data_IF_605978916387
#
_entry.id   IF_605978916387
#
_cell.length_a   1.000
_cell.length_b   1.000
_cell.length_c   1.000
_cell.angle_alpha   90.00
_cell.angle_beta   90.00
_cell.angle_gamma   90.00
#
_symmetry.space_group_name_H-M   'P 1'
#
loop_
_entity.id
_entity.type
_entity.pdbx_description
1 polymer ?
#
# COMPACT_ATOMS: atom_id res chain seq x y z
N UNK A 1 21.26 13.90 -23.54
CA UNK A 1 19.81 13.78 -23.01
C UNK A 1 19.34 12.26 -23.53
N UNK A 2 18.94 11.12 -22.50
CA UNK A 2 18.40 10.45 -23.15
C UNK A 2 17.01 10.67 -23.83
N UNK A 3 16.62 10.32 -24.87
CA UNK A 3 14.80 10.86 -25.65
C UNK A 3 13.97 10.07 -24.81
N UNK A 4 13.26 11.10 -24.71
CA UNK A 4 12.29 10.91 -23.47
C UNK A 4 11.97 11.35 -22.53
N UNK A 5 12.72 12.60 -21.81
CA UNK A 5 12.30 12.49 -20.69
C UNK A 5 12.38 14.38 -20.79
N UNK A 6 11.17 14.97 -19.80
CA UNK A 6 11.03 16.15 -20.22
C UNK A 6 10.94 16.78 -18.46
N UNK A 7 11.27 18.38 -18.49
CA UNK A 7 11.53 18.92 -17.07
C UNK A 7 9.96 19.20 -17.25
N UNK A 8 9.17 18.92 -15.96
CA UNK A 8 7.48 19.90 -15.78
C UNK A 8 8.12 20.30 -14.67
N UNK A 9 7.53 21.38 -14.48
CA UNK A 9 6.85 21.87 -13.32
C UNK A 9 5.57 21.36 -12.54
N UNK A 10 5.56 20.81 -11.97
CA UNK A 10 4.29 21.31 -10.61
C UNK A 10 4.28 21.59 -9.33
N UNK A 11 3.17 21.49 -9.07
CA UNK A 11 2.54 22.09 -7.14
C UNK A 11 2.89 21.04 -6.59
N UNK A 12 3.12 20.93 -5.33
CA UNK A 12 2.69 20.61 -4.18
C UNK A 12 1.38 20.53 -3.81
N UNK A 13 0.07 19.78 -3.60
CA UNK A 13 -0.97 19.87 -3.12
C UNK A 13 -0.94 20.17 -1.95
N UNK A 14 0.07 19.90 -1.14
CA UNK A 14 -0.13 20.48 0.29
C UNK A 14 -0.25 22.29 0.52
N UNK A 15 1.42 22.53 -0.11
CA UNK A 15 1.94 23.48 0.54
C UNK A 15 1.84 24.88 -0.89
N UNK A 16 1.48 23.88 -1.80
CA UNK A 16 1.33 24.71 -3.20
C UNK A 16 3.15 24.96 -3.51
N UNK A 17 3.88 24.65 -3.13
CA UNK A 17 5.18 25.22 -3.66
C UNK A 17 5.69 24.04 -5.31
N UNK A 18 5.93 25.36 -5.69
CA UNK A 18 6.40 24.29 -7.19
C UNK A 18 7.70 24.31 -7.07
N UNK A 19 7.56 22.75 -7.72
CA UNK A 19 8.75 21.78 -7.81
C UNK A 19 9.30 21.51 -9.48
N UNK A 20 10.48 21.22 -9.84
CA UNK A 20 10.61 20.75 -10.76
C UNK A 20 11.05 19.37 -11.09
N UNK A 21 10.00 18.38 -11.57
CA UNK A 21 10.59 16.86 -11.66
C UNK A 21 10.78 16.69 -13.39
N UNK A 22 12.04 16.22 -13.22
CA UNK A 22 12.01 15.10 -14.68
C UNK A 22 11.26 14.31 -15.18
N UNK A 23 10.63 13.86 -15.69
CA UNK A 23 9.14 12.98 -15.72
C UNK A 23 9.56 12.29 -17.53
N UNK A 24 8.90 11.16 -18.04
CA UNK A 24 8.66 10.68 -19.42
C UNK A 24 7.92 11.21 -20.25
N UNK A 25 7.86 11.92 -21.27
CA UNK A 25 6.76 12.22 -21.78
C UNK A 25 5.59 12.02 -21.90
N UNK A 26 4.43 12.94 -21.53
CA UNK A 26 3.06 12.21 -21.48
C UNK A 26 2.72 12.21 -19.84
N UNK A 27 3.41 12.68 -19.18
CA UNK A 27 3.09 12.87 -17.67
C UNK A 27 1.74 14.09 -17.71
N UNK A 28 0.51 13.35 -17.20
CA UNK A 28 -0.48 14.79 -16.85
C UNK A 28 0.19 15.52 -15.92
N UNK A 29 -0.65 16.90 -15.74
CA UNK A 29 -0.50 17.90 -14.66
C UNK A 29 -0.73 17.42 -13.37
N UNK A 30 -1.51 16.22 -13.03
CA UNK A 30 -1.80 15.38 -12.02
C UNK A 30 -0.65 14.81 -11.30
N UNK A 31 -0.01 13.78 -12.10
CA UNK A 31 1.18 13.21 -12.16
C UNK A 31 2.07 13.98 -11.66
N UNK A 32 2.70 15.16 -12.33
CA UNK A 32 3.51 15.94 -11.99
C UNK A 32 3.58 16.59 -10.78
N UNK A 33 2.19 17.09 -10.20
CA UNK A 33 1.77 17.08 -9.25
C UNK A 33 2.41 16.54 -8.11
N UNK A 34 1.47 15.02 -7.89
CA UNK A 34 2.13 14.34 -6.82
C UNK A 34 2.65 13.90 -7.19
N UNK A 35 3.89 13.78 -8.13
CA UNK A 35 5.75 14.12 -8.21
C UNK A 35 6.20 14.68 -7.38
N UNK A 36 6.08 16.17 -8.02
CA UNK A 36 6.48 17.20 -6.81
C UNK A 36 5.80 17.26 -5.77
N UNK A 37 4.59 16.75 -5.19
CA UNK A 37 4.19 16.45 -3.39
C UNK A 37 4.98 15.39 -2.83
N UNK A 38 5.10 14.45 -3.27
CA UNK A 38 5.69 13.64 -3.00
C UNK A 38 7.65 13.90 -3.06
N UNK A 39 8.08 14.63 -3.78
CA UNK A 39 9.58 15.09 -3.23
C UNK A 39 9.70 16.31 -2.68
N UNK A 40 8.41 16.88 -1.82
CA UNK A 40 8.08 18.05 -1.23
C UNK A 40 8.91 17.86 0.39
N UNK A 41 9.55 19.03 0.54
CA UNK A 41 10.10 18.73 1.92
C UNK A 41 8.90 19.24 3.12
N UNK A 42 7.89 19.91 3.11
CA UNK A 42 6.60 20.22 3.90
C UNK A 42 6.33 19.11 4.75
N UNK A 43 6.15 19.48 5.52
CA UNK A 43 5.60 18.11 6.55
C UNK A 43 4.57 17.45 6.51
N UNK A 44 3.59 18.23 5.95
CA UNK A 44 2.41 17.39 5.18
C UNK A 44 2.47 16.39 3.59
N UNK A 45 3.77 16.90 2.90
CA UNK A 45 3.78 15.78 1.70
C UNK A 45 5.07 15.05 2.26
N UNK A 46 6.02 15.03 3.64
CA UNK A 46 6.19 14.33 4.46
C UNK A 46 5.52 13.05 5.27
N UNK A 47 4.67 13.27 5.31
CA UNK A 47 3.77 12.60 6.13
C UNK A 47 2.45 11.90 5.07
N UNK A 48 2.71 12.68 3.79
CA UNK A 48 1.98 11.48 2.96
C UNK A 48 2.58 10.48 2.45
N UNK A 49 4.27 10.96 2.03
CA UNK A 49 5.19 10.26 1.65
C UNK A 49 5.54 9.00 2.36
N UNK A 50 5.54 9.29 3.35
CA UNK A 50 5.87 8.00 4.56
C UNK A 50 4.57 7.19 4.83
N UNK A 51 3.10 7.82 4.92
CA UNK A 51 2.04 6.99 5.05
C UNK A 51 2.01 6.18 3.84
N UNK A 52 2.23 6.70 2.71
CA UNK A 52 2.08 5.91 1.40
C UNK A 52 3.38 4.98 1.28
N UNK A 53 4.59 5.18 1.51
CA UNK A 53 5.78 4.07 1.63
C UNK A 53 4.87 3.02 2.60
N UNK A 54 4.41 3.73 3.86
CA UNK A 54 3.83 2.31 5.19
C UNK A 54 2.83 1.41 4.62
N UNK A 55 1.60 2.12 3.36
CA UNK A 55 0.83 1.24 2.88
C UNK A 55 1.45 0.61 1.61
N UNK A 56 2.59 1.32 1.08
CA UNK A 56 3.12 -0.03 -0.35
C UNK A 56 3.56 -1.08 0.69
N UNK A 57 4.75 -1.13 1.36
CA UNK A 57 4.77 -1.87 2.18
C UNK A 57 3.91 -2.56 2.90
N UNK A 58 3.15 -2.32 3.58
CA UNK A 58 1.89 -3.52 3.95
C UNK A 58 1.30 -4.11 2.95
N UNK A 59 0.93 -3.19 1.33
CA UNK A 59 0.14 -4.19 0.32
C UNK A 59 1.23 -4.80 -0.24
N UNK A 60 2.64 -4.83 -0.21
CA UNK A 60 3.66 -6.30 -0.92
C UNK A 60 3.52 -6.87 -0.12
N UNK A 61 3.49 -7.21 1.56
CA UNK A 61 3.41 -8.10 2.22
C UNK A 61 2.50 -8.74 2.14
N UNK A 62 1.25 -7.91 1.98
CA UNK A 62 -0.09 -9.02 1.82
C UNK A 62 -0.29 -9.95 0.23
N UNK A 63 0.27 -9.48 -0.82
CA UNK A 63 0.29 -9.65 -1.81
C UNK A 63 1.67 -10.76 -1.99
N UNK A 64 2.70 -10.85 -0.82
CA UNK A 64 3.64 -12.01 -0.50
C UNK A 64 2.97 -13.49 0.43
N UNK A 65 1.98 -12.92 1.30
CA UNK A 65 1.60 -13.56 1.73
C UNK A 65 0.19 -14.45 1.50
N UNK A 66 -0.57 -13.83 0.55
CA UNK A 66 -1.88 -13.65 0.15
C UNK A 66 -1.93 -14.19 -1.72
N UNK A 67 -0.78 -13.00 -2.49
CA UNK A 67 -1.19 -12.95 -3.81
C UNK A 67 -0.67 -14.54 -4.19
N UNK A 68 -0.63 -14.66 -5.64
CA UNK A 68 -0.42 -15.59 -6.74
C UNK A 68 0.96 -16.56 -6.37
N UNK A 69 1.35 -15.65 -5.62
CA UNK A 69 3.20 -16.32 -5.24
C UNK A 69 2.98 -17.41 -4.46
N UNK A 70 1.99 -16.68 -3.08
CA UNK A 70 2.20 -17.53 -1.99
C UNK A 70 1.34 -18.75 -1.95
N UNK A 71 2.17 -19.61 -0.59
CA UNK A 71 1.88 -21.18 -0.77
C UNK A 71 0.48 -21.20 -0.83
N UNK A 72 -0.18 -20.68 -0.59
CA UNK A 72 -1.86 -21.51 -0.74
C UNK A 72 -2.14 -19.57 -1.60
N UNK A 73 -2.20 -19.48 -2.96
CA UNK A 73 -3.27 -17.77 -2.93
C UNK A 73 -4.25 -18.29 -2.71
N UNK A 74 -4.85 -16.78 -2.47
CA UNK A 74 -6.34 -16.98 -2.28
C UNK A 74 -7.12 -15.94 -3.32
N UNK A 75 -8.72 -15.85 -3.68
CA UNK A 75 -9.15 -14.74 -5.06
C UNK A 75 -8.06 -13.61 -4.73
N UNK A 76 -8.36 -12.97 -5.85
CA UNK A 76 -7.56 -12.09 -6.44
C UNK A 76 -8.55 -10.52 -5.67
N UNK A 77 -10.04 -11.13 -5.52
CA UNK A 77 -11.01 -10.02 -5.20
C UNK A 77 -10.79 -9.88 -3.75
N UNK A 78 -10.10 -11.14 -2.48
CA UNK A 78 -10.13 -11.04 -1.74
C UNK A 78 -8.53 -10.43 -1.19
N UNK A 79 -7.95 -10.60 -2.06
CA UNK A 79 -6.79 -9.55 -1.67
C UNK A 79 -6.77 -8.15 -2.10
N UNK A 80 -7.64 -7.89 -3.05
CA UNK A 80 -8.06 -6.46 -3.39
C UNK A 80 -8.55 -6.11 -1.84
N UNK A 81 -9.42 -7.00 -1.42
CA UNK A 81 -10.27 -6.11 0.01
C UNK A 81 -9.21 -5.87 0.99
N UNK A 82 -8.21 -6.89 1.01
CA UNK A 82 -7.05 -6.30 2.13
C UNK A 82 -6.47 -5.41 1.41
N UNK A 83 -5.70 -5.19 0.43
CA UNK A 83 -5.12 -3.85 -0.19
C UNK A 83 -5.69 -2.49 0.37
N UNK A 84 -7.26 -2.56 0.32
CA UNK A 84 -8.26 -1.45 0.31
C UNK A 84 -8.11 -1.27 1.87
N UNK A 85 -8.65 -2.39 2.77
CA UNK A 85 -8.05 -2.20 4.34
C UNK A 85 -7.15 -1.28 4.84
N UNK A 86 -5.66 -1.68 4.35
CA UNK A 86 -4.46 -1.13 4.48
C UNK A 86 -4.96 0.56 4.65
N UNK A 87 -5.01 1.07 3.04
CA UNK A 87 -5.52 2.18 2.88
C UNK A 87 -6.45 2.88 4.42
N UNK A 88 -7.61 2.21 4.28
CA UNK A 88 -8.28 2.46 5.24
C UNK A 88 -7.87 2.18 7.03
N UNK A 89 -7.33 1.76 7.04
CA UNK A 89 -6.21 1.57 8.46
C UNK A 89 -5.41 2.54 8.91
N UNK A 90 -4.85 3.18 7.12
CA UNK A 90 -4.00 4.33 7.83
C UNK A 90 -4.49 5.22 7.86
N UNK A 91 -5.70 5.81 6.77
CA UNK A 91 -6.95 6.81 7.14
C UNK A 91 -7.44 6.44 8.32
N UNK A 92 -7.15 5.87 9.19
CA UNK A 92 -7.79 5.71 10.60
C UNK A 92 -9.51 5.66 10.88
N UNK A 93 -10.04 4.97 10.01
CA UNK A 93 -11.39 4.79 9.95
C UNK A 93 -11.41 3.28 9.99
N UNK A 94 -10.45 2.69 9.87
CA UNK A 94 -10.66 1.05 11.38
C UNK A 94 -9.76 0.90 11.87
N UNK A 95 -9.30 -0.10 12.79
CA UNK A 95 -8.38 -0.64 13.74
C UNK A 95 -7.34 -1.80 13.20
N UNK A 96 -8.23 -2.23 12.09
CA UNK A 96 -8.09 -3.84 11.31
C UNK A 96 -9.32 -4.40 10.59
N UNK A 97 -8.74 -5.87 10.62
CA UNK A 97 -9.84 -6.80 10.15
C UNK A 97 -9.38 -7.70 10.02
N UNK A 98 -9.99 -9.15 10.23
CA UNK A 98 -9.88 -10.21 10.00
C UNK A 98 -10.79 -10.79 8.61
N UNK A 99 -10.15 -11.71 8.12
CA UNK A 99 -11.15 -12.56 7.11
C UNK A 99 -10.70 -13.65 6.62
N UNK A 100 -11.77 -14.33 6.45
CA UNK A 100 -11.83 -15.71 6.99
C UNK A 100 -12.21 -16.24 5.28
N UNK A 101 -10.77 -16.50 4.73
CA UNK A 101 -11.22 -17.00 3.38
C UNK A 101 -11.54 -18.54 2.88
N UNK A 102 -11.84 -19.37 3.93
CA UNK A 102 -12.19 -20.75 4.26
C UNK A 102 -11.10 -21.60 3.91
N UNK A 103 -11.08 -22.74 3.55
CA UNK A 103 -10.04 -24.05 3.88
C UNK A 103 -8.64 -24.38 4.51
N UNK A 104 -9.56 -23.47 5.92
CA UNK A 104 -8.12 -23.09 6.91
C UNK A 104 -7.42 -22.18 7.44
N UNK A 105 -7.52 -21.38 5.94
CA UNK A 105 -6.93 -19.76 5.97
C UNK A 105 -7.18 -18.91 6.38
N UNK A 106 -6.47 -18.28 7.51
CA UNK A 106 -7.54 -16.86 8.30
C UNK A 106 -6.16 -15.96 7.92
N UNK A 107 -7.03 -14.54 7.18
CA UNK A 107 -5.90 -13.42 7.24
C UNK A 107 -6.41 -12.40 8.45
N UNK A 108 -5.19 -11.56 8.93
CA UNK A 108 -5.72 -10.91 9.76
C UNK A 108 -5.00 -9.61 9.84
N UNK A 109 -5.53 -8.40 9.45
CA UNK A 109 -4.57 -7.06 9.04
C UNK A 109 -5.04 -5.94 10.34
N UNK A 110 -4.23 -5.09 11.00
CA UNK A 110 -4.48 -4.72 11.82
C UNK A 110 -3.23 -3.53 12.07
N UNK A 111 -3.09 -2.29 12.30
CA UNK A 111 -2.62 -1.18 13.33
C UNK A 111 -1.66 -1.64 14.52
N UNK A 112 -1.05 -1.85 14.23
CA UNK A 112 0.32 -1.59 15.74
C UNK A 112 -0.18 -0.25 16.44
N UNK A 113 0.53 -0.34 17.43
CA UNK A 113 0.95 0.85 18.37
C UNK A 113 2.25 2.36 17.50
N UNK A 114 2.84 1.47 16.96
CA UNK A 114 4.16 2.35 15.86
C UNK A 114 3.31 2.68 14.95
N UNK A 115 2.50 2.60 14.45
CA UNK A 115 1.87 3.14 13.21
C UNK A 115 2.18 1.98 12.01
N UNK A 116 2.63 0.84 12.57
CA UNK A 116 3.25 0.17 11.53
C UNK A 116 2.21 -1.10 11.41
N UNK A 117 1.29 -1.52 10.20
CA UNK A 117 0.55 -2.38 9.81
C UNK A 117 1.12 -3.69 9.78
N UNK A 118 0.29 -4.67 10.61
CA UNK A 118 0.43 -5.98 10.76
C UNK A 118 -0.15 -6.71 9.95
N UNK A 119 0.28 -7.66 8.99
CA UNK A 119 -0.32 -8.33 8.47
C UNK A 119 0.19 -10.21 8.63
N UNK A 120 -0.73 -10.74 9.79
CA UNK A 120 -0.87 -12.31 9.75
C UNK A 120 -1.82 -12.70 9.43
N UNK A 121 -1.05 -14.32 8.60
CA UNK A 121 -1.73 -15.33 7.98
C UNK A 121 -1.94 -16.12 9.15
N UNK A 122 -2.74 -17.19 9.24
CA UNK A 122 -3.26 -18.35 10.42
C UNK A 122 -3.75 -19.11 9.49
N UNK A 123 -2.83 -20.53 9.56
CA UNK A 123 -3.39 -21.66 8.31
C UNK A 123 -3.61 -22.67 9.77
N UNK A 124 -4.94 -23.15 9.69
CA UNK A 124 -5.57 -24.06 10.40
C UNK A 124 -5.40 -25.82 9.90
N UNK A 125 -4.58 -26.58 10.08
CA UNK A 125 -4.38 -28.05 9.76
C UNK A 125 -4.51 -29.27 10.96
N UNK A 126 -5.87 -29.57 10.89
CA UNK A 126 -6.45 -30.61 11.27
C UNK A 126 -5.74 -31.98 11.09
N UNK A 127 -4.83 -32.58 12.01
CA UNK A 127 -4.41 -33.07 12.04
C UNK A 127 -5.55 -34.92 12.62
N UNK A 128 -6.38 -35.34 12.15
CA UNK A 128 -7.39 -36.37 12.67
C UNK A 128 -6.32 -37.72 12.74
N UNK A 129 -6.34 -38.26 13.70
CA UNK A 129 -5.48 -39.10 14.03
C UNK A 129 -6.77 -40.37 14.58
N UNK A 130 -6.96 -41.36 13.95
CA UNK A 130 -7.77 -42.24 14.23
C UNK A 130 -6.86 -43.62 14.55
N UNK A 131 -7.64 -43.83 15.74
CA UNK A 131 -6.72 -45.23 16.62
C UNK A 131 -7.46 -46.43 15.73
#
# INVERSE_FOLDING_TARGET
>A
MPDGVESQTGYCRFCGQAGMVHTLTGWSQEDVDEAVTCKCECDAAKKYAESKERVQKAKSRITELFGSTAERPIDQDVVTVMLNVVDAIEAKHMKGITIDVGQGVKAKVSKMAKESIKVERSETSKKIYEE
#
